data_IF_786948897211
#
_entry.id   IF_786948897211
#
_cell.length_a   1.000
_cell.length_b   1.000
_cell.length_c   1.000
_cell.angle_alpha   90.00
_cell.angle_beta   90.00
_cell.angle_gamma   90.00
#
_symmetry.space_group_name_H-M   'P 1'
#
loop_
_entity.id
_entity.type
_entity.pdbx_description
1 polymer ?
#
# COMPACT_ATOMS: atom_id res chain seq x y z
N UNK A 1 34.65 18.34 -46.81
CA UNK A 1 34.46 18.87 -45.33
C UNK A 1 33.50 18.18 -45.04
N UNK A 2 33.60 16.85 -44.31
CA UNK A 2 32.56 16.67 -43.39
C UNK A 2 31.85 17.13 -41.97
N UNK A 3 30.32 17.26 -41.89
CA UNK A 3 30.06 17.60 -40.51
C UNK A 3 29.12 16.38 -40.57
N UNK A 4 29.56 16.10 -38.63
CA UNK A 4 29.11 15.34 -37.88
C UNK A 4 28.00 15.93 -37.24
N UNK A 5 26.44 16.21 -37.10
CA UNK A 5 25.92 16.01 -35.53
C UNK A 5 25.07 15.34 -35.32
N UNK A 6 25.27 14.28 -34.36
CA UNK A 6 24.75 13.77 -33.08
C UNK A 6 23.01 14.02 -33.06
N UNK A 7 22.81 12.36 -32.71
CA UNK A 7 22.22 11.79 -32.14
C UNK A 7 21.20 12.28 -31.07
N UNK A 8 19.86 11.75 -30.76
CA UNK A 8 19.09 11.80 -29.61
C UNK A 8 17.85 13.17 -29.44
N UNK A 9 16.47 12.59 -29.41
CA UNK A 9 15.52 12.59 -28.44
C UNK A 9 14.86 11.36 -28.86
N UNK A 10 14.73 10.24 -28.99
CA UNK A 10 13.64 9.23 -28.84
C UNK A 10 12.85 9.83 -27.95
N UNK A 11 11.80 10.61 -28.32
CA UNK A 11 10.55 10.18 -27.47
C UNK A 11 10.39 9.14 -27.03
N UNK A 12 10.13 9.00 -25.48
CA UNK A 12 9.32 7.82 -24.30
C UNK A 12 8.60 8.50 -23.33
N UNK A 13 7.10 9.37 -23.20
CA UNK A 13 6.75 9.38 -22.27
C UNK A 13 7.07 8.43 -21.38
N UNK A 14 7.44 9.36 -19.99
CA UNK A 14 7.08 8.96 -18.47
C UNK A 14 6.99 10.35 -18.36
N UNK A 15 5.76 10.88 -18.41
CA UNK A 15 4.46 11.50 -18.37
C UNK A 15 4.20 10.90 -16.61
N UNK A 16 5.35 11.59 -15.70
CA UNK A 16 4.67 11.92 -14.25
C UNK A 16 3.35 10.82 -14.04
N UNK A 17 3.19 9.63 -13.65
CA UNK A 17 2.53 8.65 -12.93
C UNK A 17 3.05 9.16 -11.88
N UNK A 18 1.69 10.54 -11.32
CA UNK A 18 1.70 10.80 -10.08
C UNK A 18 1.68 9.96 -9.01
N UNK A 19 3.46 10.07 -8.35
CA UNK A 19 4.14 9.02 -7.33
C UNK A 19 3.53 9.20 -5.92
N UNK A 20 2.27 8.88 -6.07
CA UNK A 20 1.68 9.14 -4.50
C UNK A 20 1.71 7.74 -4.19
N UNK A 21 3.13 7.90 -2.97
CA UNK A 21 3.64 7.73 -1.91
C UNK A 21 3.05 6.87 -0.89
N UNK A 22 2.17 5.61 -1.34
CA UNK A 22 1.64 5.01 -0.46
C UNK A 22 2.56 4.27 0.59
N UNK A 23 2.16 4.44 1.94
CA UNK A 23 2.74 4.74 3.24
C UNK A 23 1.99 2.98 3.59
N UNK A 24 2.41 1.95 3.64
CA UNK A 24 1.51 0.70 4.21
C UNK A 24 2.52 0.34 5.39
N UNK A 25 1.68 0.49 6.70
CA UNK A 25 1.84 -0.15 7.69
C UNK A 25 1.80 -1.81 7.71
N UNK A 26 2.90 -2.21 8.47
CA UNK A 26 2.71 -3.98 8.31
C UNK A 26 2.07 -4.19 9.65
N UNK A 27 1.19 -4.98 10.33
CA UNK A 27 0.95 -5.29 11.16
C UNK A 27 0.84 -6.91 11.00
N UNK A 28 1.70 -7.42 11.72
CA UNK A 28 2.26 -8.52 12.12
C UNK A 28 1.59 -9.92 13.07
N UNK A 29 1.40 -9.03 14.31
CA UNK A 29 1.04 -9.98 15.50
C UNK A 29 -0.56 -10.08 15.32
N UNK A 30 -1.24 -10.99 15.65
CA UNK A 30 -2.24 -11.63 16.22
C UNK A 30 -3.20 -10.61 16.93
N UNK A 31 -2.56 -9.96 17.79
CA UNK A 31 -2.88 -8.46 18.96
C UNK A 31 -3.30 -7.09 17.85
N UNK A 32 -2.09 -7.37 17.20
CA UNK A 32 -2.23 -5.97 15.95
C UNK A 32 -3.16 -5.98 15.28
N UNK A 33 -3.61 -7.20 14.99
CA UNK A 33 -4.84 -7.89 13.71
C UNK A 33 -6.32 -7.23 14.21
N UNK A 34 -6.39 -7.86 15.84
CA UNK A 34 -7.52 -7.87 16.52
C UNK A 34 -7.95 -6.13 16.63
N UNK A 35 -7.18 -5.73 17.42
CA UNK A 35 -7.61 -4.20 17.04
C UNK A 35 -7.40 -3.96 15.66
N UNK A 36 -6.65 -4.06 15.07
CA UNK A 36 -6.83 -3.00 13.68
C UNK A 36 -7.03 -1.80 13.65
N UNK A 37 -7.83 -1.48 13.06
CA UNK A 37 -8.31 -0.03 12.81
C UNK A 37 -8.84 0.86 13.58
N UNK A 38 -9.06 0.41 15.29
CA UNK A 38 -9.46 1.12 16.31
C UNK A 38 -8.35 1.83 16.83
N UNK A 39 -7.78 2.18 16.41
CA UNK A 39 -6.26 2.87 17.49
C UNK A 39 -6.07 4.03 15.94
N UNK A 40 -6.78 4.59 14.93
CA UNK A 40 -6.51 5.40 14.13
C UNK A 40 -8.12 6.15 13.80
N UNK A 41 -8.10 7.29 14.30
CA UNK A 41 -9.39 8.22 13.85
C UNK A 41 -9.74 8.27 12.28
N UNK A 42 -9.01 8.30 11.66
CA UNK A 42 -8.86 8.54 9.98
C UNK A 42 -7.52 7.85 9.79
N UNK A 43 -7.30 6.75 8.40
CA UNK A 43 -6.09 7.07 8.11
C UNK A 43 -6.12 7.94 7.15
N UNK A 44 -4.85 8.89 6.93
CA UNK A 44 -4.21 9.67 5.73
C UNK A 44 -4.72 8.91 4.67
N UNK A 45 -4.72 10.27 3.48
CA UNK A 45 -5.30 9.60 1.64
C UNK A 45 -4.22 8.77 0.89
N UNK A 46 -2.90 8.71 1.60
CA UNK A 46 -2.10 7.91 1.44
C UNK A 46 -1.33 6.95 2.07
N UNK A 47 -2.06 6.60 3.19
CA UNK A 47 -1.66 5.29 4.11
C UNK A 47 -2.52 4.50 3.74
N UNK A 48 -1.80 3.35 4.29
CA UNK A 48 -2.68 1.65 4.39
C UNK A 48 -2.16 0.88 5.52
N UNK A 49 -2.83 0.00 5.58
CA UNK A 49 -2.34 -1.33 6.85
C UNK A 49 -2.60 -2.71 5.57
N UNK A 50 -0.99 -2.83 5.80
CA UNK A 50 -1.42 -4.48 5.34
C UNK A 50 -0.79 -5.59 6.58
N UNK A 51 -2.12 -6.50 6.57
CA UNK A 51 -2.16 -7.71 8.07
C UNK A 51 -1.51 -8.55 6.88
N UNK A 52 -0.28 -8.70 7.00
CA UNK A 52 0.54 -10.24 6.97
C UNK A 52 -0.60 -11.37 6.81
N UNK A 53 -0.38 -13.04 6.54
CA UNK A 53 -1.30 -13.70 6.62
C UNK A 53 -2.71 -13.72 7.38
N UNK A 54 -2.98 -12.85 6.69
CA UNK A 54 -4.55 -12.77 7.16
C UNK A 54 -5.93 -13.02 5.71
N UNK A 55 -6.38 -13.61 6.33
CA UNK A 55 -7.51 -14.21 5.13
C UNK A 55 -9.54 -13.95 5.63
N UNK A 56 -8.82 -12.97 7.01
CA UNK A 56 -10.73 -12.60 7.59
C UNK A 56 -9.96 -10.99 8.23
N UNK A 57 -10.81 -10.33 7.55
CA UNK A 57 -11.19 -8.82 8.11
C UNK A 57 -12.74 -8.74 8.88
N UNK A 58 -12.74 -8.04 9.67
CA UNK A 58 -13.68 -7.32 10.22
C UNK A 58 -13.45 -6.12 10.64
N UNK A 59 -14.94 -5.09 10.57
CA UNK A 59 -15.19 -3.81 10.57
C UNK A 59 -16.19 -3.90 11.63
N UNK A 60 -16.23 -4.42 12.95
CA UNK A 60 -16.96 -4.35 13.93
C UNK A 60 -16.16 -2.85 14.54
N UNK A 61 -16.59 -2.14 15.08
CA UNK A 61 -16.28 -1.01 16.19
C UNK A 61 -15.50 0.25 15.48
N UNK A 62 -15.54 -0.23 13.65
CA UNK A 62 -15.18 1.21 13.42
C UNK A 62 -16.18 2.10 12.86
N UNK A 63 -16.07 3.38 13.09
CA UNK A 63 -16.83 4.44 12.17
C UNK A 63 -16.56 4.78 11.02
N UNK A 64 -16.09 4.38 10.28
CA UNK A 64 -15.57 4.80 8.79
C UNK A 64 -15.59 3.12 8.10
N UNK A 65 -15.79 4.06 6.99
CA UNK A 65 -15.91 2.70 5.66
C UNK A 65 -14.83 2.45 4.95
N UNK A 66 -14.03 1.20 4.68
CA UNK A 66 -12.66 1.16 3.99
C UNK A 66 -12.08 0.59 2.91
N UNK A 67 -11.84 0.45 2.07
CA UNK A 67 -11.63 -0.19 1.00
C UNK A 67 -10.46 -1.58 1.19
N UNK A 68 -10.91 -2.48 1.02
CA UNK A 68 -10.12 -4.28 1.32
C UNK A 68 -10.06 -4.68 0.23
N UNK A 69 -8.54 -5.04 -0.10
CA UNK A 69 -7.78 -5.96 -1.21
C UNK A 69 -7.23 -7.20 -0.37
N UNK A 70 -7.57 -8.32 -0.66
CA UNK A 70 -7.18 -9.52 -0.39
C UNK A 70 -6.20 -9.73 -1.69
N UNK A 71 -4.66 -10.31 -1.14
CA UNK A 71 -3.99 -10.34 -1.47
C UNK A 71 -3.62 -11.89 -1.78
N UNK A 72 -3.05 -12.33 -2.40
CA UNK A 72 -2.08 -14.01 -2.88
C UNK A 72 -0.73 -13.76 -2.59
N UNK A 73 0.15 -15.18 -2.16
CA UNK A 73 1.54 -15.27 -2.15
C UNK A 73 2.33 -14.70 -2.83
N UNK A 74 1.69 -14.17 -3.97
CA UNK A 74 2.28 -13.18 -4.99
C UNK A 74 2.36 -11.35 -5.14
N UNK A 75 1.30 -11.37 -4.24
CA UNK A 75 0.53 -10.21 -4.44
C UNK A 75 -0.56 -9.10 -5.33
N UNK A 76 -1.38 -10.81 -6.35
CA UNK A 76 -2.05 -10.69 -6.65
C UNK A 76 -3.31 -10.17 -6.18
N UNK A 77 -4.21 -9.55 -6.49
CA UNK A 77 -5.35 -9.34 -6.06
C UNK A 77 -6.40 -10.45 -6.56
N UNK A 78 -6.92 -10.74 -5.39
CA UNK A 78 -7.83 -12.32 -4.91
C UNK A 78 -9.39 -11.45 -4.81
N UNK A 79 -9.37 -10.86 -4.08
CA UNK A 79 -10.61 -10.16 -3.79
C UNK A 79 -10.50 -8.75 -3.66
N UNK A 80 -11.39 -8.06 -4.10
CA UNK A 80 -11.44 -6.40 -3.48
C UNK A 80 -12.82 -6.16 -3.09
N UNK A 81 -12.90 -5.35 -1.92
CA UNK A 81 -14.38 -4.82 -1.26
C UNK A 81 -14.52 -3.61 -1.35
N UNK A 82 -14.48 -2.85 -2.26
CA UNK A 82 -14.78 -1.00 -2.13
C UNK A 82 -15.68 -1.02 -0.69
N UNK A 83 -15.43 0.57 0.06
CA UNK A 83 -16.21 0.88 0.61
C UNK A 83 -17.18 0.59 1.51
N UNK A 84 -16.36 -0.88 2.34
CA UNK A 84 -17.14 -1.92 3.01
C UNK A 84 -17.36 -1.40 4.31
N UNK A 85 -18.86 -0.99 4.66
CA UNK A 85 -19.57 -0.25 5.60
C UNK A 85 -18.92 -0.93 7.06
N UNK A 86 -18.84 -0.13 8.27
CA UNK A 86 -18.53 -0.29 9.48
C UNK A 86 -19.28 -1.57 9.94
N UNK A 87 -19.31 -2.41 10.69
CA UNK A 87 -19.65 -4.11 11.44
C UNK A 87 -19.93 -5.02 10.42
N UNK A 88 -18.97 -5.20 9.50
CA UNK A 88 -18.94 -5.83 8.46
C UNK A 88 -18.14 -7.21 8.64
N UNK A 89 -17.86 -8.45 8.18
CA UNK A 89 -17.17 -9.67 7.95
C UNK A 89 -16.84 -9.52 6.69
N UNK A 90 -15.54 -9.84 6.31
CA UNK A 90 -15.09 -10.12 4.95
C UNK A 90 -13.98 -10.88 5.16
N UNK A 91 -14.22 -12.19 4.51
CA UNK A 91 -12.95 -13.02 4.39
C UNK A 91 -13.05 -13.76 2.77
N UNK A 92 -11.67 -14.43 2.91
CA UNK A 92 -11.30 -14.69 1.15
C UNK A 92 -9.81 -15.98 1.77
N UNK A 93 -10.57 -17.35 1.63
CA UNK A 93 -9.26 -18.39 1.53
C UNK A 93 -8.47 -18.39 1.17
N UNK A 94 -8.50 -17.90 -0.47
CA UNK A 94 -7.25 -17.60 -0.97
C UNK A 94 -6.46 -16.61 -0.99
N UNK A 95 -6.91 -15.73 0.12
CA UNK A 95 -5.88 -14.37 0.76
C UNK A 95 -5.18 -14.94 1.72
N UNK A 96 -3.46 -14.85 1.51
CA UNK A 96 -2.45 -15.08 1.79
C UNK A 96 -2.01 -13.58 3.05
N UNK A 97 -2.43 -12.34 2.47
CA UNK A 97 -2.47 -11.29 3.46
C UNK A 97 -3.77 -9.95 3.22
N UNK A 98 -4.01 -9.15 3.65
CA UNK A 98 -5.13 -8.28 3.44
C UNK A 98 -4.65 -6.63 3.02
N UNK A 99 -4.70 -5.81 2.67
CA UNK A 99 -4.54 -4.50 2.70
C UNK A 99 -5.75 -3.38 2.91
N UNK A 100 -5.25 -2.71 3.70
CA UNK A 100 -6.58 -1.81 4.03
C UNK A 100 -6.34 -0.57 3.86
N UNK A 101 -7.39 0.49 2.87
CA UNK A 101 -7.37 1.94 2.44
C UNK A 101 -8.01 2.65 3.17
N UNK A 102 -8.32 3.63 2.97
CA UNK A 102 -9.17 4.41 2.78
C UNK A 102 -10.31 4.64 1.65
N UNK A 103 -11.22 4.54 2.68
CA UNK A 103 -12.67 4.52 1.33
C UNK A 103 -12.63 5.41 0.55
N UNK A 104 -13.03 4.64 -0.80
CA UNK A 104 -13.09 4.99 -2.03
C UNK A 104 -11.72 5.50 -2.76
N UNK A 105 -10.50 5.27 -2.06
CA UNK A 105 -9.24 4.75 -2.56
C UNK A 105 -8.85 4.27 -4.28
N UNK A 106 -9.44 2.91 -3.78
CA UNK A 106 -9.36 2.26 -5.22
C UNK A 106 -9.96 2.76 -6.57
N UNK A 107 -11.55 3.84 -6.20
CA UNK A 107 -12.29 3.80 -7.38
C UNK A 107 -11.52 5.01 -7.45
N UNK A 108 -10.49 5.94 -7.14
CA UNK A 108 -9.72 7.36 -7.29
C UNK A 108 -8.84 7.13 -7.71
N UNK A 109 -7.95 5.77 -7.56
CA UNK A 109 -6.43 5.48 -8.18
C UNK A 109 -6.74 4.42 -8.94
N UNK A 110 -6.88 4.51 -10.61
CA UNK A 110 -7.15 3.39 -11.33
C UNK A 110 -5.79 2.91 -11.76
N UNK A 111 -4.56 3.00 -10.98
CA UNK A 111 -3.20 2.06 -10.47
C UNK A 111 -3.07 1.76 -9.28
N UNK A 112 -4.34 1.60 -8.08
CA UNK A 112 -3.69 1.17 -7.18
C UNK A 112 -2.86 -0.03 -6.44
N UNK A 113 -3.49 -1.34 -7.20
CA UNK A 113 -2.94 -2.04 -7.57
C UNK A 113 -1.57 -2.10 -7.67
N UNK A 114 -0.77 -1.04 -8.28
CA UNK A 114 0.88 -1.19 -8.66
C UNK A 114 1.23 -0.30 -7.85
N UNK A 115 0.46 0.59 -7.21
CA UNK A 115 1.04 1.33 -5.87
C UNK A 115 1.29 0.70 -4.73
N UNK A 116 0.40 0.14 -4.94
CA UNK A 116 0.03 -1.00 -3.76
C UNK A 116 0.84 -2.31 -3.51
N UNK A 117 1.52 -2.92 -4.77
CA UNK A 117 2.52 -3.82 -4.98
C UNK A 117 4.02 -2.86 -4.36
N UNK A 118 4.14 -1.57 -5.16
CA UNK A 118 5.59 -0.82 -4.70
C UNK A 118 5.77 -1.08 -3.28
N UNK A 119 4.91 -0.31 -2.62
CA UNK A 119 4.92 -0.13 -1.49
C UNK A 119 5.10 -1.51 -0.12
N UNK A 120 4.43 -2.44 -0.77
CA UNK A 120 4.70 -3.88 -0.04
C UNK A 120 6.43 -4.47 -0.30
N UNK A 121 6.50 -4.09 -1.58
CA UNK A 121 8.17 -4.72 -1.55
C UNK A 121 9.12 -3.36 -0.96
N UNK A 122 8.88 -2.11 -1.14
CA UNK A 122 9.76 -1.29 -0.11
C UNK A 122 9.78 -1.59 1.63
N UNK A 123 8.34 -1.64 2.03
CA UNK A 123 8.19 -2.31 3.25
C UNK A 123 8.62 -3.57 3.59
N UNK A 124 9.10 -4.40 2.56
CA UNK A 124 9.73 -6.11 2.94
C UNK A 124 10.44 -6.39 2.82
N UNK A 125 11.23 -4.67 1.98
CA UNK A 125 13.05 -4.77 2.14
C UNK A 125 13.49 -4.52 3.34
N UNK A 126 14.79 -5.65 3.34
CA UNK A 126 15.37 -4.74 5.41
C UNK A 126 15.28 -3.57 5.17
N UNK A 127 15.29 -2.93 6.28
CA UNK A 127 15.52 -1.39 6.14
C UNK A 127 16.97 -1.19 6.30
N UNK A 128 17.39 -1.10 5.29
CA UNK A 128 19.08 -0.84 5.87
C UNK A 128 19.35 0.85 6.52
N UNK A 129 19.51 0.48 7.35
CA UNK A 129 20.25 1.70 8.16
C UNK A 129 20.26 2.68 7.58
N UNK A 130 19.52 3.92 7.97
CA UNK A 130 19.59 5.35 7.60
C UNK A 130 20.75 5.88 8.83
N UNK A 131 21.42 6.11 8.01
CA UNK A 131 23.06 6.75 8.21
C UNK A 131 22.67 7.92 8.42
N UNK A 132 22.17 8.39 10.12
CA UNK A 132 22.13 9.86 10.13
C UNK A 132 23.92 9.82 11.10
N UNK A 133 24.42 10.36 9.74
CA UNK A 133 25.28 11.11 10.40
C UNK A 133 25.39 11.78 11.92
N UNK A 134 26.12 11.96 13.16
CA UNK A 134 26.72 12.77 13.27
C UNK A 134 28.03 13.24 13.37
N UNK A 135 28.82 14.19 12.18
CA UNK A 135 29.56 14.77 11.76
C UNK A 135 29.37 15.98 13.50
N UNK A 136 30.70 16.18 13.84
CA UNK A 136 31.42 17.03 14.12
C UNK A 136 32.86 17.21 14.11
N UNK A 137 33.29 18.31 13.59
CA UNK A 137 34.91 18.54 13.67
C UNK A 137 35.06 19.23 14.68
N UNK A 138 36.36 18.85 15.14
CA UNK A 138 37.86 19.69 15.62
C UNK A 138 38.49 19.36 16.46
#
# INVERSE_FOLDING_TARGET
>A
MPVWIHTEAACHANDAVHRSVLTLHVASRFWDRLRGLHAYPRLPENTGLHLMSCSAIHTFGMSYAIDVIFLDHLFNEVRLVNAMPSNRMAFCLKAASVVELPAGYCRSHPGYLETVRQALHLSSAPRSRELSGRANPV
#
